data_IF_015949285519
#
_entry.id   IF_015949285519
#
_cell.length_a   1.000
_cell.length_b   1.000
_cell.length_c   1.000
_cell.angle_alpha   90.00
_cell.angle_beta   90.00
_cell.angle_gamma   90.00
#
_symmetry.space_group_name_H-M   'P 1'
#
loop_
_entity.id
_entity.type
_entity.pdbx_description
1 polymer ?
#
# COMPACT_ATOMS: atom_id res chain seq x y z
N UNK A 1 25.58 -53.02 12.18
CA UNK A 1 25.72 -52.32 11.06
C UNK A 1 24.96 -51.44 9.95
N UNK A 2 24.70 -50.45 9.75
CA UNK A 2 23.66 -49.46 9.17
C UNK A 2 24.00 -49.14 8.20
N UNK A 3 22.92 -48.85 7.22
CA UNK A 3 22.44 -48.07 5.42
C UNK A 3 21.01 -47.36 6.03
N UNK A 4 20.67 -46.76 5.79
CA UNK A 4 20.64 -45.46 5.69
C UNK A 4 19.18 -44.27 5.45
N UNK A 5 18.88 -43.93 6.50
CA UNK A 5 17.16 -42.88 6.20
C UNK A 5 17.43 -41.87 5.25
N UNK A 6 16.43 -41.91 4.77
CA UNK A 6 16.33 -41.11 3.33
C UNK A 6 15.95 -39.45 4.36
N UNK A 7 17.31 -38.64 3.45
CA UNK A 7 16.75 -37.55 4.33
C UNK A 7 15.58 -36.00 3.94
N UNK A 8 15.18 -35.68 5.29
CA UNK A 8 14.74 -33.86 5.50
C UNK A 8 15.48 -33.14 4.68
N UNK A 9 14.57 -33.01 4.03
CA UNK A 9 15.87 -31.15 3.68
C UNK A 9 15.09 -29.92 4.91
N UNK A 10 16.70 -30.33 5.49
CA UNK A 10 17.29 -29.00 6.08
C UNK A 10 17.38 -27.90 5.40
N UNK A 11 16.42 -26.99 4.68
CA UNK A 11 16.55 -25.36 3.98
C UNK A 11 16.00 -24.67 4.99
N UNK A 12 16.54 -24.09 6.26
CA UNK A 12 16.46 -23.19 7.19
C UNK A 12 17.86 -23.26 7.94
N UNK A 13 18.34 -22.11 8.20
CA UNK A 13 19.86 -21.63 7.88
C UNK A 13 20.71 -21.85 7.18
N UNK A 14 21.39 -21.21 6.00
CA UNK A 14 22.18 -20.47 5.39
C UNK A 14 22.07 -18.92 5.51
N UNK A 15 22.83 -18.23 5.02
CA UNK A 15 22.62 -16.75 5.05
C UNK A 15 22.36 -16.16 6.01
N UNK A 16 23.52 -15.98 7.29
CA UNK A 16 24.11 -15.00 8.40
C UNK A 16 25.51 -15.16 7.94
N UNK A 17 25.70 -14.64 7.35
CA UNK A 17 27.15 -13.90 7.22
C UNK A 17 27.50 -12.94 5.97
N UNK A 18 27.36 -11.52 6.01
CA UNK A 18 27.85 -10.53 5.34
C UNK A 18 28.69 -10.23 6.25
N UNK A 19 30.00 -10.13 6.23
CA UNK A 19 30.70 -8.71 7.07
C UNK A 19 30.93 -7.55 7.47
N UNK A 20 30.90 -7.35 8.34
CA UNK A 20 31.12 -5.74 8.92
C UNK A 20 31.83 -5.38 8.20
N UNK A 21 31.35 -4.35 7.22
CA UNK A 21 31.74 -3.28 6.09
C UNK A 21 31.56 -1.35 7.15
N UNK A 22 32.20 -1.21 6.86
CA UNK A 22 32.53 0.51 7.23
C UNK A 22 31.50 1.49 6.82
N UNK A 23 31.10 2.24 7.59
CA UNK A 23 29.71 3.46 7.38
C UNK A 23 30.59 4.16 5.97
N UNK A 24 29.54 3.90 4.84
CA UNK A 24 29.52 4.58 3.98
C UNK A 24 30.19 6.56 4.50
N UNK A 25 31.37 7.22 4.29
CA UNK A 25 31.62 8.45 4.27
C UNK A 25 30.57 9.38 3.66
N UNK A 26 30.39 10.20 4.65
CA UNK A 26 29.47 11.34 3.85
C UNK A 26 30.50 11.75 2.67
N UNK A 27 29.83 11.87 1.20
CA UNK A 27 29.99 12.45 0.10
C UNK A 27 29.54 14.03 0.53
N UNK A 28 30.31 15.28 0.87
CA UNK A 28 29.80 16.21 0.55
C UNK A 28 29.41 16.49 -0.89
N UNK A 29 27.97 17.08 -1.37
CA UNK A 29 27.61 17.30 -2.55
C UNK A 29 28.40 18.05 -3.32
N UNK A 30 28.76 18.08 -4.84
CA UNK A 30 29.25 18.49 -5.48
C UNK A 30 28.37 19.90 -5.83
N UNK A 31 29.73 20.96 -5.93
CA UNK A 31 28.98 22.21 -5.83
C UNK A 31 28.36 22.62 -6.80
N UNK A 32 27.79 23.31 -6.80
CA UNK A 32 26.40 24.30 -7.71
C UNK A 32 27.58 24.67 -9.25
N UNK A 33 27.45 24.63 -10.45
CA UNK A 33 28.37 24.59 -11.79
C UNK A 33 28.04 26.54 -11.92
N UNK A 34 29.12 27.52 -12.39
CA UNK A 34 28.90 28.90 -12.20
C UNK A 34 27.83 29.08 -12.91
N UNK A 35 27.07 30.01 -13.05
CA UNK A 35 25.77 31.00 -13.51
C UNK A 35 26.22 31.06 -15.01
N UNK A 36 25.71 30.70 -16.44
CA UNK A 36 26.20 30.63 -17.33
C UNK A 36 25.10 30.50 -17.95
N UNK A 37 23.92 31.22 -18.35
CA UNK A 37 23.07 31.43 -19.59
C UNK A 37 22.18 30.26 -19.86
N UNK A 38 21.26 29.56 -18.92
CA UNK A 38 19.81 29.81 -19.91
C UNK A 38 18.96 30.17 -19.59
N UNK A 39 18.20 31.33 -20.15
CA UNK A 39 16.91 31.71 -19.70
C UNK A 39 15.65 30.87 -20.24
N UNK A 40 14.39 31.39 -19.53
CA UNK A 40 13.59 30.08 -19.10
C UNK A 40 13.13 29.47 -20.44
N UNK A 41 13.09 28.18 -20.15
CA UNK A 41 11.63 27.18 -20.74
C UNK A 41 10.79 27.19 -20.13
N UNK A 42 10.20 28.24 -19.41
CA UNK A 42 9.17 28.20 -18.63
C UNK A 42 7.93 28.67 -18.78
N UNK A 43 8.35 28.80 -20.29
CA UNK A 43 6.53 30.15 -20.78
C UNK A 43 5.81 29.37 -21.60
N UNK A 44 5.81 28.38 -21.73
CA UNK A 44 5.12 27.22 -22.88
C UNK A 44 3.99 26.40 -22.28
N UNK A 45 3.71 25.98 -21.08
CA UNK A 45 2.81 25.63 -20.47
C UNK A 45 2.05 26.46 -19.30
N UNK A 46 1.10 27.28 -19.48
CA UNK A 46 0.85 28.28 -18.26
C UNK A 46 -0.70 28.69 -19.15
N UNK A 47 -1.52 27.63 -19.63
CA UNK A 47 -3.20 27.96 -19.01
C UNK A 47 -3.11 27.73 -17.60
N UNK A 48 -3.90 28.86 -16.52
CA UNK A 48 -4.09 28.52 -15.61
C UNK A 48 -4.76 27.01 -14.95
N UNK A 49 -4.64 26.48 -14.29
CA UNK A 49 -5.15 25.22 -14.14
C UNK A 49 -7.58 25.79 -14.27
N UNK A 50 -7.85 24.83 -14.55
CA UNK A 50 -9.32 25.09 -14.67
C UNK A 50 -9.98 25.75 -13.41
N UNK A 51 -9.36 24.98 -11.89
CA UNK A 51 -9.71 24.95 -10.89
C UNK A 51 -8.86 26.08 -9.74
N UNK A 52 -9.57 26.89 -9.50
CA UNK A 52 -8.48 27.79 -8.33
C UNK A 52 -7.18 27.27 -7.37
N UNK A 53 -5.92 27.47 -7.06
CA UNK A 53 -5.34 26.47 -6.47
C UNK A 53 -5.94 26.94 -5.20
N UNK A 54 -6.14 28.04 -4.40
CA UNK A 54 -6.80 28.08 -3.12
C UNK A 54 -7.21 26.52 -2.65
N UNK A 55 -8.71 26.07 -3.32
CA UNK A 55 -9.27 24.65 -2.65
C UNK A 55 -7.86 23.68 -2.62
N UNK A 56 -7.01 23.98 -3.42
CA UNK A 56 -6.21 22.29 -2.83
C UNK A 56 -4.93 22.71 -1.86
N UNK A 57 -5.05 23.79 -1.79
CA UNK A 57 -4.50 24.41 -0.28
C UNK A 57 -5.19 24.31 0.64
N UNK A 58 -6.68 24.55 0.94
CA UNK A 58 -7.49 24.74 1.88
C UNK A 58 -7.52 22.50 2.27
N UNK A 59 -7.85 22.03 1.32
CA UNK A 59 -7.67 20.34 1.28
C UNK A 59 -6.82 19.98 1.90
N UNK A 60 -5.29 20.61 1.02
CA UNK A 60 -4.19 19.82 2.13
C UNK A 60 -3.85 20.37 3.46
N UNK A 61 -3.85 21.42 3.68
CA UNK A 61 -4.19 21.45 5.32
C UNK A 61 -4.72 20.90 5.86
N UNK A 62 -6.24 20.84 5.48
CA UNK A 62 -7.06 19.80 6.02
C UNK A 62 -6.56 18.53 6.10
N UNK A 63 -5.95 17.81 5.34
CA UNK A 63 -5.91 16.51 5.34
C UNK A 63 -4.59 15.92 6.27
N UNK A 64 -3.76 17.13 6.15
CA UNK A 64 -2.08 17.35 6.62
C UNK A 64 -2.27 17.51 8.56
N UNK A 65 -3.18 18.47 8.47
CA UNK A 65 -3.36 18.29 10.49
C UNK A 65 -4.25 17.34 10.58
N UNK A 66 -4.46 16.01 10.22
CA UNK A 66 -5.00 14.76 10.48
C UNK A 66 -4.21 13.81 10.56
N UNK A 67 -4.13 13.46 12.13
CA UNK A 67 -2.68 12.46 12.23
C UNK A 67 -3.39 10.92 12.17
N UNK A 68 -4.93 10.95 11.29
CA UNK A 68 -5.28 9.99 11.38
C UNK A 68 -4.87 9.02 9.80
N UNK A 69 -4.52 7.48 10.13
CA UNK A 69 -5.01 6.62 9.07
C UNK A 69 -5.35 6.98 7.55
N UNK A 70 -4.88 6.97 6.35
CA UNK A 70 -5.33 7.61 4.83
C UNK A 70 -6.81 6.91 4.93
N UNK A 71 -7.01 5.72 5.27
CA UNK A 71 -8.65 5.03 4.63
C UNK A 71 -9.76 5.78 5.82
N UNK A 72 -9.18 6.80 7.07
CA UNK A 72 -10.31 7.32 7.84
C UNK A 72 -9.96 8.97 7.99
N UNK A 73 -9.88 9.73 7.05
CA UNK A 73 -9.28 10.81 6.84
C UNK A 73 -10.56 11.73 6.54
N UNK A 74 -11.27 11.16 5.82
CA UNK A 74 -12.51 11.38 5.10
C UNK A 74 -14.17 11.03 5.73
N UNK A 75 -15.09 11.65 6.04
CA UNK A 75 -16.32 10.77 6.22
C UNK A 75 -16.77 10.05 5.41
N UNK A 76 -16.25 10.78 3.95
CA UNK A 76 -17.09 9.81 2.53
C UNK A 76 -15.99 8.67 2.93
N UNK A 77 -14.40 8.42 3.21
CA UNK A 77 -13.74 7.55 3.55
C UNK A 77 -14.04 5.97 3.86
N UNK A 78 -14.60 6.89 5.20
CA UNK A 78 -14.77 5.87 6.22
C UNK A 78 -16.58 4.71 5.47
N UNK A 79 -17.24 5.59 4.56
CA UNK A 79 -17.99 4.69 4.18
C UNK A 79 -17.92 3.74 3.17
N UNK A 80 -16.95 4.14 2.51
CA UNK A 80 -16.59 3.44 1.40
C UNK A 80 -15.30 2.99 1.24
N UNK A 81 -14.49 2.77 2.76
CA UNK A 81 -13.92 1.87 2.75
C UNK A 81 -13.57 1.12 4.14
N UNK A 82 -14.84 1.11 4.74
CA UNK A 82 -15.39 0.76 6.00
C UNK A 82 -16.45 -0.38 6.12
N UNK A 83 -17.42 0.90 6.23
CA UNK A 83 -18.84 0.05 5.73
C UNK A 83 -19.27 -0.71 4.48
N UNK A 84 -18.63 -0.39 2.69
CA UNK A 84 -19.51 -0.83 2.00
C UNK A 84 -18.39 -2.20 1.88
N UNK A 85 -16.88 -2.33 2.19
CA UNK A 85 -16.53 -3.38 2.00
C UNK A 85 -16.78 -4.24 3.47
N UNK A 86 -17.03 -4.21 4.44
CA UNK A 86 -17.58 -4.94 5.35
C UNK A 86 -18.65 -5.52 5.62
N UNK A 87 -19.66 -4.54 5.00
CA UNK A 87 -21.08 -5.31 4.53
C UNK A 87 -21.40 -6.33 3.56
N UNK A 88 -20.21 -6.34 2.33
CA UNK A 88 -20.18 -6.73 1.45
C UNK A 88 -19.64 -8.56 1.69
N UNK A 89 -18.44 -8.07 2.68
CA UNK A 89 -17.83 -9.23 3.47
C UNK A 89 -19.03 -10.11 3.96
N UNK A 90 -19.32 -9.51 4.81
CA UNK A 90 -20.38 -10.02 5.96
C UNK A 90 -21.27 -10.89 5.18
N UNK A 91 -21.62 -9.96 4.16
CA UNK A 91 -23.31 -10.88 3.42
C UNK A 91 -22.65 -11.95 2.43
N UNK A 92 -21.13 -11.99 1.57
CA UNK A 92 -20.94 -13.10 1.30
C UNK A 92 -20.50 -13.64 2.03
N UNK A 93 -19.96 -13.85 3.24
CA UNK A 93 -19.58 -14.81 3.75
C UNK A 93 -20.91 -15.66 4.69
N UNK A 94 -21.74 -14.78 5.17
CA UNK A 94 -22.87 -15.49 5.19
C UNK A 94 -23.30 -16.26 4.37
N UNK A 95 -23.90 -16.04 2.70
CA UNK A 95 -23.93 -16.70 1.72
C UNK A 95 -23.33 -18.11 1.79
N UNK A 96 -22.30 -17.87 1.76
CA UNK A 96 -21.18 -18.98 1.72
C UNK A 96 -21.80 -20.13 2.68
N UNK A 97 -21.50 -19.81 4.59
CA UNK A 97 -22.00 -20.29 5.23
C UNK A 97 -23.28 -21.16 5.02
N UNK A 98 -24.36 -20.21 4.57
CA UNK A 98 -25.67 -21.44 4.42
C UNK A 98 -25.28 -22.18 3.17
N UNK A 99 -24.55 -21.93 2.16
CA UNK A 99 -24.23 -22.40 0.83
C UNK A 99 -23.59 -24.05 1.80
N UNK A 100 -22.57 -23.77 2.41
CA UNK A 100 -22.06 -25.09 3.33
C UNK A 100 -22.57 -25.51 3.71
N UNK A 101 -23.80 -25.12 4.38
CA UNK A 101 -24.24 -25.54 5.77
C UNK A 101 -25.69 -26.29 4.56
N UNK A 102 -25.90 -25.81 3.82
CA UNK A 102 -27.17 -26.87 3.27
C UNK A 102 -26.61 -28.37 2.31
N UNK A 103 -25.63 -27.58 1.85
CA UNK A 103 -24.76 -29.07 0.75
C UNK A 103 -24.35 -29.86 1.96
N UNK A 104 -23.96 -29.52 3.11
CA UNK A 104 -23.45 -30.59 4.05
C UNK A 104 -24.48 -31.20 4.61
N UNK A 105 -25.52 -30.55 5.03
CA UNK A 105 -26.74 -31.13 5.58
C UNK A 105 -27.72 -31.89 4.83
N UNK A 106 -27.33 -31.47 3.39
CA UNK A 106 -28.70 -32.15 2.34
C UNK A 106 -29.37 -31.53 2.25
N UNK A 107 -29.79 -30.45 2.60
CA UNK A 107 -30.87 -29.74 2.44
C UNK A 107 -30.96 -28.45 1.11
N UNK A 108 -32.15 -28.80 0.76
CA UNK A 108 -32.38 -27.87 -0.75
C UNK A 108 -31.90 -28.60 -1.82
N UNK A 109 -32.40 -29.85 -2.25
CA UNK A 109 -32.97 -30.10 -3.46
C UNK A 109 -34.19 -30.53 -3.49
N UNK A 110 -34.34 -29.33 -4.67
CA UNK A 110 -35.35 -29.40 -5.27
C UNK A 110 -35.98 -30.69 -6.10
N UNK A 111 -37.16 -30.96 -6.32
CA UNK A 111 -37.71 -31.92 -6.49
C UNK A 111 -37.61 -31.74 -8.19
#
# INVERSE_FOLDING_TARGET
NPQKPCGLPDSFHSFASVRSGQPPSRRSPPAPPPATASLPSAARMTEAPFLPRERLFKQQHYFQHLTKHTYLKGRYDVITSVAIPLALAASSMFMIGRGVYNMSHGIGKKE
#
